data_IF_424513092313
#
_entry.id   IF_424513092313
#
_cell.length_a   1.000
_cell.length_b   1.000
_cell.length_c   1.000
_cell.angle_alpha   90.00
_cell.angle_beta   90.00
_cell.angle_gamma   90.00
#
_symmetry.space_group_name_H-M   'P 1'
#
loop_
_entity.id
_entity.type
_entity.pdbx_description
1 polymer ?
#
# COMPACT_ATOMS: atom_id res chain seq x y z
N UNK A 1 -16.54 -51.38 49.24
CA UNK A 1 -15.73 -52.63 49.02
C UNK A 1 -15.12 -52.63 48.05
N UNK A 2 -13.63 -52.51 48.50
CA UNK A 2 -12.32 -52.64 47.19
C UNK A 2 -11.91 -53.03 45.81
N UNK A 3 -11.16 -52.57 45.19
CA UNK A 3 -10.21 -53.60 44.15
C UNK A 3 -10.71 -53.77 42.64
N UNK A 4 -10.29 -52.89 42.02
CA UNK A 4 -8.48 -52.69 40.88
C UNK A 4 -8.55 -54.27 40.16
N UNK A 5 -8.19 -53.49 39.00
CA UNK A 5 -7.04 -54.34 38.30
C UNK A 5 -7.32 -54.65 37.25
N UNK A 6 -6.81 -54.41 36.07
CA UNK A 6 -5.84 -54.34 34.69
C UNK A 6 -5.42 -55.62 35.29
N UNK A 7 -5.79 -56.63 33.71
CA UNK A 7 -4.82 -57.60 32.72
C UNK A 7 -4.85 -57.96 31.57
N UNK A 8 -4.15 -57.73 30.59
CA UNK A 8 -3.76 -58.35 29.61
C UNK A 8 -3.94 -57.79 28.14
N UNK A 9 -3.60 -57.98 26.89
CA UNK A 9 -2.05 -58.79 26.89
C UNK A 9 -2.13 -58.66 24.96
N UNK A 10 -1.26 -57.42 24.19
CA UNK A 10 -1.06 -58.21 22.90
C UNK A 10 -2.04 -57.78 21.44
N UNK A 11 -1.94 -57.15 20.47
CA UNK A 11 -1.12 -57.30 19.57
C UNK A 11 -1.62 -56.55 18.10
N UNK A 12 -0.34 -56.31 17.68
CA UNK A 12 -0.31 -55.92 16.13
C UNK A 12 -0.78 -54.74 15.01
N UNK A 13 0.08 -53.24 14.91
CA UNK A 13 0.57 -53.55 13.81
C UNK A 13 -0.80 -53.18 12.76
N UNK A 14 -0.75 -51.93 12.38
CA UNK A 14 -1.05 -51.73 11.16
C UNK A 14 -0.09 -50.12 10.70
N UNK A 15 1.31 -50.33 10.03
CA UNK A 15 2.03 -49.73 9.29
C UNK A 15 1.24 -48.69 7.75
N UNK A 16 0.81 -47.32 8.37
CA UNK A 16 0.59 -46.38 6.99
C UNK A 16 1.12 -45.28 6.71
N UNK A 17 2.23 -46.03 5.94
CA UNK A 17 2.79 -44.89 5.20
C UNK A 17 2.20 -43.92 4.72
N UNK A 18 2.08 -43.00 4.52
CA UNK A 18 1.11 -41.68 3.80
C UNK A 18 2.96 -41.19 2.29
N UNK A 19 3.02 -42.01 1.20
CA UNK A 19 3.23 -41.72 0.52
C UNK A 19 3.37 -40.02 -0.17
N UNK A 20 4.46 -39.84 -0.26
CA UNK A 20 4.60 -38.19 -0.72
C UNK A 20 4.46 -38.26 -1.97
N UNK A 21 3.58 -37.87 -2.79
CA UNK A 21 3.17 -37.51 -4.22
C UNK A 21 4.32 -36.27 -4.37
N UNK A 22 5.96 -36.82 -5.07
CA UNK A 22 6.60 -36.02 -6.19
C UNK A 22 5.81 -35.67 -7.03
N UNK A 23 4.98 -34.16 -7.74
CA UNK A 23 5.00 -34.10 -8.85
C UNK A 23 6.36 -33.51 -9.81
N UNK A 24 6.33 -34.15 -10.75
CA UNK A 24 7.85 -34.52 -11.42
C UNK A 24 7.51 -33.02 -12.66
N UNK A 25 8.27 -32.27 -12.66
CA UNK A 25 8.73 -31.14 -13.11
C UNK A 25 9.56 -31.81 -14.85
N UNK A 26 8.41 -31.85 -15.60
CA UNK A 26 8.84 -31.85 -17.24
C UNK A 26 9.16 -30.65 -17.71
N UNK A 27 10.63 -30.75 -18.23
CA UNK A 27 11.07 -29.54 -18.81
C UNK A 27 10.73 -29.50 -20.39
N UNK A 28 10.38 -28.43 -20.38
CA UNK A 28 9.63 -27.72 -21.55
C UNK A 28 11.01 -27.10 -22.34
N UNK A 29 11.21 -26.92 -23.57
CA UNK A 29 12.42 -26.16 -24.09
C UNK A 29 11.80 -24.70 -24.23
N UNK A 30 12.88 -24.28 -23.69
CA UNK A 30 13.24 -22.32 -23.56
C UNK A 30 13.36 -22.19 -25.08
N UNK A 31 12.32 -21.58 -25.62
CA UNK A 31 11.91 -20.16 -26.62
C UNK A 31 12.25 -19.41 -26.15
N UNK A 32 13.15 -18.78 -26.59
CA UNK A 32 13.91 -17.19 -26.41
C UNK A 32 13.07 -16.18 -27.14
N UNK A 33 11.41 -16.38 -26.71
CA UNK A 33 11.06 -15.16 -27.18
C UNK A 33 11.73 -13.83 -26.15
N UNK A 34 12.10 -12.93 -26.63
CA UNK A 34 12.71 -11.35 -26.26
C UNK A 34 11.34 -10.83 -26.70
N UNK A 35 10.66 -11.00 -25.84
CA UNK A 35 9.56 -9.61 -25.60
C UNK A 35 10.04 -8.77 -25.12
N UNK A 36 9.88 -7.87 -26.08
CA UNK A 36 10.13 -6.58 -25.62
C UNK A 36 9.20 -6.33 -24.70
N UNK A 37 9.49 -5.57 -23.57
CA UNK A 37 8.62 -5.03 -22.71
C UNK A 37 8.65 -3.81 -23.08
N UNK A 38 7.58 -3.42 -24.20
CA UNK A 38 6.97 -1.98 -24.68
C UNK A 38 6.58 -1.37 -23.10
N UNK A 39 6.91 -0.43 -23.24
CA UNK A 39 6.97 0.36 -21.50
C UNK A 39 5.78 1.04 -22.30
N UNK A 40 4.39 0.28 -21.65
CA UNK A 40 3.64 1.35 -22.09
C UNK A 40 3.31 2.61 -21.18
N UNK A 41 4.32 3.76 -21.93
CA UNK A 41 4.25 4.82 -20.98
C UNK A 41 2.41 5.51 -20.95
N UNK A 42 1.72 4.80 -20.25
CA UNK A 42 0.52 5.24 -20.14
C UNK A 42 0.49 6.80 -19.27
N UNK A 43 0.92 7.93 -19.54
CA UNK A 43 0.61 9.27 -19.56
C UNK A 43 -0.12 9.17 -18.75
N UNK A 44 -0.44 9.26 -17.29
CA UNK A 44 -1.66 9.69 -16.60
C UNK A 44 -2.11 11.34 -16.82
N UNK A 45 -3.61 11.85 -17.41
CA UNK A 45 -3.87 12.98 -17.81
C UNK A 45 -5.34 13.45 -16.96
N UNK A 46 -5.50 14.43 -16.28
CA UNK A 46 -6.75 14.59 -15.36
C UNK A 46 -7.97 14.56 -16.33
N UNK A 47 -8.79 13.89 -15.89
CA UNK A 47 -10.35 13.40 -16.53
C UNK A 47 -11.01 15.09 -16.40
N UNK A 48 -11.75 15.60 -17.63
CA UNK A 48 -12.33 16.73 -17.89
C UNK A 48 -13.20 17.01 -16.84
N UNK A 49 -14.24 16.21 -15.82
CA UNK A 49 -14.83 16.20 -14.97
C UNK A 49 -14.12 16.54 -13.74
N UNK A 50 -13.10 16.14 -13.59
CA UNK A 50 -12.19 16.36 -12.16
C UNK A 50 -11.41 17.89 -12.30
N UNK A 51 -11.46 18.70 -13.09
CA UNK A 51 -11.05 20.06 -13.45
C UNK A 51 -11.19 20.78 -12.59
N UNK A 52 -12.50 21.20 -12.24
CA UNK A 52 -12.93 22.11 -11.34
C UNK A 52 -13.07 21.34 -9.77
N UNK A 53 -12.39 20.43 -9.79
CA UNK A 53 -11.77 20.00 -8.38
C UNK A 53 -10.68 20.31 -7.84
N UNK A 54 -9.53 20.21 -8.80
CA UNK A 54 -8.29 20.82 -8.27
C UNK A 54 -7.96 22.02 -7.32
N UNK A 55 -8.74 22.29 -7.45
CA UNK A 55 -9.33 23.96 -6.56
C UNK A 55 -9.93 24.53 -5.37
N UNK A 56 -10.48 22.94 -4.86
CA UNK A 56 -11.76 22.60 -3.29
C UNK A 56 -10.52 22.98 -2.32
N UNK A 57 -9.49 22.50 -2.33
CA UNK A 57 -8.69 22.72 -1.02
C UNK A 57 -8.38 24.27 -0.63
N UNK A 58 -8.89 25.00 0.04
CA UNK A 58 -8.26 25.97 0.94
C UNK A 58 -7.21 26.18 1.22
N UNK A 59 -5.72 26.83 0.88
CA UNK A 59 -4.71 26.94 2.01
C UNK A 59 -5.07 27.65 3.19
N UNK A 60 -4.48 26.88 4.33
CA UNK A 60 -4.86 27.99 5.69
C UNK A 60 -3.19 27.66 6.26
N UNK A 61 -2.73 28.68 6.75
CA UNK A 61 -1.80 28.89 7.29
C UNK A 61 -1.72 28.15 9.32
N UNK A 62 -1.57 27.54 9.14
CA UNK A 62 -0.92 26.52 10.48
C UNK A 62 0.10 27.24 11.24
N UNK A 63 -0.39 28.20 12.22
CA UNK A 63 0.38 28.75 13.15
C UNK A 63 0.02 28.48 15.04
N UNK A 64 1.35 28.69 15.65
CA UNK A 64 1.04 28.51 16.81
C UNK A 64 1.92 29.56 17.87
N UNK A 65 1.21 29.79 18.81
CA UNK A 65 2.41 30.85 19.94
C UNK A 65 2.86 29.62 20.63
N UNK A 66 4.69 29.88 20.64
CA UNK A 66 5.65 28.54 21.40
C UNK A 66 6.16 29.60 22.27
N UNK A 67 5.81 31.15 22.75
CA UNK A 67 6.45 31.80 23.37
C UNK A 67 7.25 31.43 24.75
N UNK A 68 5.39 30.39 25.21
CA UNK A 68 5.79 29.79 26.77
C UNK A 68 6.17 28.47 26.67
N UNK A 69 6.88 27.66 25.37
CA UNK A 69 7.67 26.60 25.82
C UNK A 69 9.42 27.13 26.15
N UNK A 70 9.57 26.00 26.85
CA UNK A 70 11.39 26.34 27.09
C UNK A 70 12.30 25.71 25.75
N UNK A 71 13.51 25.81 25.63
CA UNK A 71 13.95 25.28 24.46
C UNK A 71 14.93 24.06 24.46
N UNK A 72 14.37 22.77 25.72
CA UNK A 72 13.77 21.53 25.80
C UNK A 72 12.50 20.88 24.86
N UNK A 73 11.91 22.18 25.36
CA UNK A 73 10.11 21.38 24.45
C UNK A 73 10.33 21.82 23.22
N UNK A 74 10.98 22.72 22.94
CA UNK A 74 10.97 23.11 21.81
C UNK A 74 12.02 22.26 20.59
N UNK A 75 12.93 21.56 21.06
CA UNK A 75 13.53 20.40 20.82
C UNK A 75 13.12 19.16 20.45
N UNK A 76 12.48 18.67 21.62
CA UNK A 76 10.87 17.89 22.04
C UNK A 76 10.06 17.60 20.60
N UNK A 77 9.40 19.16 20.24
CA UNK A 77 8.64 19.19 19.13
C UNK A 77 9.28 18.97 17.72
N UNK A 78 10.68 19.64 17.49
CA UNK A 78 11.15 19.45 16.12
C UNK A 78 11.30 17.18 16.34
N UNK A 79 11.61 16.62 17.62
CA UNK A 79 11.93 15.20 16.95
C UNK A 79 10.80 14.63 16.79
N UNK A 80 8.76 14.89 17.46
CA UNK A 80 7.76 14.56 17.33
C UNK A 80 7.62 15.25 15.45
N UNK A 81 8.07 16.43 15.23
CA UNK A 81 7.87 16.61 13.41
C UNK A 81 8.33 15.56 13.06
N UNK A 82 10.37 15.57 12.81
CA UNK A 82 10.85 14.31 12.21
C UNK A 82 9.87 12.79 12.44
N UNK A 83 9.31 12.73 13.46
CA UNK A 83 8.59 11.21 13.41
C UNK A 83 7.26 11.38 12.51
N UNK A 84 6.67 12.55 13.06
CA UNK A 84 5.54 12.67 11.63
C UNK A 84 5.70 12.27 10.32
N UNK A 85 7.18 12.92 10.13
CA UNK A 85 7.40 13.29 8.36
C UNK A 85 7.68 11.27 8.09
N UNK A 86 7.70 10.25 9.03
CA UNK A 86 7.91 8.77 8.85
C UNK A 86 6.55 8.50 8.68
N UNK A 87 5.94 9.28 9.65
CA UNK A 87 3.78 8.20 9.77
C UNK A 87 3.54 8.86 8.59
N UNK A 88 4.12 9.73 7.33
CA UNK A 88 3.22 10.34 6.36
C UNK A 88 3.79 9.28 4.94
N UNK A 89 4.95 9.15 5.10
CA UNK A 89 5.94 8.17 4.15
C UNK A 89 5.23 6.70 4.21
N UNK A 90 4.51 6.17 5.44
CA UNK A 90 4.24 5.06 5.77
C UNK A 90 2.62 4.65 5.65
N UNK A 91 2.07 6.03 5.94
CA UNK A 91 1.07 6.07 5.16
C UNK A 91 0.47 6.03 3.44
N UNK A 92 1.70 7.01 3.00
CA UNK A 92 1.41 7.23 1.78
C UNK A 92 1.28 5.46 0.98
N UNK A 93 2.27 4.62 1.34
CA UNK A 93 2.20 3.36 1.23
C UNK A 93 1.45 2.26 1.62
N UNK A 94 0.55 2.65 2.78
CA UNK A 94 -0.80 2.47 3.05
C UNK A 94 -1.85 2.52 2.00
N UNK A 95 -1.45 3.97 1.25
CA UNK A 95 -2.97 4.13 1.08
C UNK A 95 -2.64 3.86 -0.98
N UNK A 96 -1.82 3.97 -1.14
CA UNK A 96 -1.73 3.81 -2.58
C UNK A 96 -0.74 2.49 -2.64
N UNK A 97 -1.28 1.28 -3.88
CA UNK A 97 -0.24 0.32 -3.93
C UNK A 97 1.11 0.41 -4.32
N UNK A 98 1.04 1.62 -5.49
CA UNK A 98 2.13 2.09 -5.89
C UNK A 98 3.20 2.82 -5.56
N UNK A 99 4.03 3.25 -6.33
CA UNK A 99 4.98 3.86 -5.94
C UNK A 99 4.70 5.68 -6.06
N UNK A 100 4.54 6.04 -4.97
CA UNK A 100 4.51 7.25 -4.96
C UNK A 100 5.05 8.54 -6.17
N UNK A 101 6.43 8.35 -5.76
CA UNK A 101 7.53 9.00 -6.53
C UNK A 101 7.52 9.06 -8.12
N UNK A 102 7.07 7.59 -9.02
CA UNK A 102 6.61 7.29 -9.85
C UNK A 102 5.76 8.53 -10.08
N UNK A 103 4.49 7.86 -9.29
CA UNK A 103 3.08 8.61 -9.80
C UNK A 103 3.53 10.09 -10.01
N UNK A 104 3.79 10.56 -9.06
CA UNK A 104 3.81 12.06 -8.58
C UNK A 104 4.95 12.67 -10.02
N UNK A 105 5.98 11.85 -10.34
CA UNK A 105 7.08 12.11 -11.48
C UNK A 105 6.18 12.16 -12.64
N UNK A 106 5.28 11.49 -12.93
CA UNK A 106 4.43 11.46 -14.13
C UNK A 106 3.65 12.51 -14.71
N UNK A 107 3.20 12.76 -13.46
CA UNK A 107 2.43 14.15 -13.20
C UNK A 107 2.41 15.70 -13.70
N UNK A 108 2.69 16.11 -14.68
CA UNK A 108 3.31 17.00 -15.44
C UNK A 108 2.79 18.24 -14.90
N UNK A 109 1.43 18.56 -15.08
CA UNK A 109 0.70 19.81 -13.94
C UNK A 109 1.36 19.71 -12.57
N UNK A 110 1.35 21.11 -12.34
CA UNK A 110 1.47 20.82 -11.03
C UNK A 110 0.29 20.97 -10.17
N UNK A 111 -1.02 21.62 -10.66
CA UNK A 111 -2.26 21.17 -9.40
C UNK A 111 -2.44 20.18 -9.41
N UNK A 112 -2.58 19.22 -10.89
CA UNK A 112 -2.98 17.75 -10.60
C UNK A 112 -2.01 16.90 -9.65
N UNK A 113 -0.30 17.46 -10.11
CA UNK A 113 0.61 16.46 -8.96
C UNK A 113 0.07 17.11 -7.38
N UNK A 114 -0.37 18.78 -7.25
CA UNK A 114 -0.33 18.73 -5.65
C UNK A 114 -1.82 18.38 -5.29
N UNK A 115 -2.81 18.02 -6.15
CA UNK A 115 -4.09 17.17 -5.90
C UNK A 115 -3.64 15.89 -5.22
N UNK A 116 -3.04 15.13 -6.39
CA UNK A 116 -2.83 13.92 -5.70
C UNK A 116 -2.08 13.86 -4.64
N UNK A 117 -1.04 15.14 -4.60
CA UNK A 117 -0.16 14.73 -3.11
C UNK A 117 -1.36 14.86 -2.01
N UNK A 118 -2.08 15.91 -1.56
CA UNK A 118 -2.90 16.22 -0.82
C UNK A 118 -3.75 14.82 -0.30
N UNK A 119 -4.32 13.90 -1.56
CA UNK A 119 -5.08 12.78 -1.35
C UNK A 119 -4.35 11.69 -1.35
N UNK A 120 -3.25 12.00 -1.24
CA UNK A 120 -2.63 10.80 -1.28
C UNK A 120 -2.60 9.58 -2.28
N UNK A 121 -2.30 9.87 -3.53
CA UNK A 121 -3.00 9.13 -4.47
C UNK A 121 -4.19 9.53 -5.44
N UNK A 122 -4.00 8.72 -6.32
CA UNK A 122 -5.32 9.22 -7.60
C UNK A 122 -6.38 9.78 -7.34
N UNK A 123 -7.10 9.39 -6.36
CA UNK A 123 -8.33 9.22 -6.37
C UNK A 123 -8.83 10.42 -5.19
N UNK A 124 -10.04 10.77 -5.74
CA UNK A 124 -10.31 12.00 -4.58
C UNK A 124 -10.86 11.67 -3.63
N UNK A 125 -10.58 12.12 -2.21
CA UNK A 125 -10.96 11.39 -0.58
C UNK A 125 -12.48 12.36 -0.97
N UNK A 126 -12.79 13.83 -1.22
CA UNK A 126 -13.63 14.49 -0.97
C UNK A 126 -15.07 13.77 -1.90
N UNK A 127 -14.62 13.05 -3.24
CA UNK A 127 -15.92 13.07 -3.71
C UNK A 127 -15.18 11.23 -4.52
N UNK A 128 -15.61 10.28 -2.74
CA UNK A 128 -15.96 9.09 -2.27
C UNK A 128 -14.72 8.01 -3.19
N UNK A 129 -13.53 8.84 -3.59
CA UNK A 129 -12.56 7.72 -3.91
C UNK A 129 -12.76 8.01 -5.35
N UNK A 130 -13.26 8.34 -6.07
CA UNK A 130 -13.73 8.57 -7.60
C UNK A 130 -12.09 8.82 -7.87
N UNK A 131 -11.88 7.84 -9.17
CA UNK A 131 -10.66 8.43 -9.77
C UNK A 131 -10.59 9.66 -10.65
N UNK A 132 -9.62 9.98 -10.50
CA UNK A 132 -9.38 12.09 -11.28
C UNK A 132 -8.49 11.91 -12.60
N UNK A 133 -7.53 10.63 -12.53
CA UNK A 133 -6.80 10.29 -13.55
C UNK A 133 -7.33 9.14 -14.67
N UNK A 134 -6.73 9.76 -16.07
CA UNK A 134 -7.15 8.41 -16.89
C UNK A 134 -6.07 7.08 -16.60
N UNK A 135 -6.38 5.51 -16.80
CA UNK A 135 -5.66 4.90 -16.87
C UNK A 135 -5.36 4.44 -15.35
N UNK A 136 -5.88 4.77 -14.30
CA UNK A 136 -6.47 4.69 -12.93
C UNK A 136 -7.87 4.18 -12.52
N UNK A 137 -8.11 2.61 -12.12
CA UNK A 137 -8.72 1.74 -11.42
C UNK A 137 -9.46 2.54 -10.34
N UNK A 138 -11.00 1.96 -10.04
CA UNK A 138 -11.08 2.69 -8.65
C UNK A 138 -10.48 1.84 -7.49
N UNK A 139 -10.63 2.80 -6.32
CA UNK A 139 -9.70 2.65 -5.58
C UNK A 139 -10.15 1.08 -4.80
N UNK A 140 -8.69 0.40 -4.48
CA UNK A 140 -9.57 -1.09 -3.72
C UNK A 140 -9.89 -0.52 -2.30
N UNK A 141 -10.89 -1.49 -1.83
CA UNK A 141 -11.31 -1.49 -0.47
C UNK A 141 -10.29 -1.57 0.71
N UNK A 142 -9.57 -2.34 0.40
CA UNK A 142 -8.44 -2.72 1.19
C UNK A 142 -7.40 -2.04 1.62
N UNK A 143 -6.97 -0.80 0.34
CA UNK A 143 -5.80 0.04 0.22
C UNK A 143 -4.76 -0.93 -0.48
N UNK A 144 -3.67 -0.68 0.18
CA UNK A 144 -2.53 -1.32 -0.36
C UNK A 144 -2.39 -2.77 1.15
#
# INVERSE_FOLDING_TARGET
MKLTNNKNLLALAVLSALTVSACSQESQPQSTATETVAAESSTYQLLPDAADRLDIYTNVDLTADLSHLSDNQRTMIGLLIDASEIMDQLFWRQAYPGDRMQLLGQLADPKVRKFAMINYGPWDRLDSNTPFLTNVEPKPAGAN
#
